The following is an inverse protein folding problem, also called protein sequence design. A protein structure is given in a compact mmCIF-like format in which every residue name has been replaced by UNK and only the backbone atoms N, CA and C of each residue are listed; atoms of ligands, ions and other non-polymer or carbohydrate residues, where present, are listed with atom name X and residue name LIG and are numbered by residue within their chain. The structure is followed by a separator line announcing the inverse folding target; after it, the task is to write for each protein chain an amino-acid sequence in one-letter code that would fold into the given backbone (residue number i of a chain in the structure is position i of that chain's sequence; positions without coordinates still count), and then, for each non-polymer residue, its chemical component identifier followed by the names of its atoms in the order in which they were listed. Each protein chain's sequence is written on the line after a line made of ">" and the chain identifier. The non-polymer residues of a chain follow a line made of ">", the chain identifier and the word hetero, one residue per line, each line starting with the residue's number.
data_IF_768527691711
#
_entry.id   IF_768527691711
#
_cell.length_a   1.000
_cell.length_b   1.000
_cell.length_c   1.000
_cell.angle_alpha   90.00
_cell.angle_beta   90.00
_cell.angle_gamma   90.00
#
_symmetry.space_group_name_H-M   'P 1'
#
loop_
_entity.id
_entity.type
_entity.pdbx_description
1 polymer ?
#
# COMPACT_ATOMS: atom_id res chain seq x y z
N UNK A 1 -22.10 44.13 27.62
CA UNK A 1 -21.58 45.02 26.90
C UNK A 1 -20.42 44.01 26.20
N UNK A 2 -20.72 43.79 24.96
CA UNK A 2 -21.28 44.03 23.80
C UNK A 2 -22.19 43.32 22.96
N UNK A 3 -23.43 43.52 22.41
CA UNK A 3 -24.10 42.88 21.48
C UNK A 3 -23.62 43.33 20.04
N UNK A 4 -24.12 42.04 19.47
CA UNK A 4 -23.60 41.61 18.06
C UNK A 4 -24.66 41.06 17.25
N UNK A 5 -26.02 40.97 17.17
CA UNK A 5 -26.62 40.07 15.99
C UNK A 5 -26.97 40.72 14.87
N UNK A 6 -26.21 40.17 13.80
CA UNK A 6 -26.65 41.07 12.69
C UNK A 6 -27.95 39.99 11.66
N UNK A 7 -28.88 41.08 11.06
CA UNK A 7 -30.05 40.72 10.73
C UNK A 7 -30.11 39.62 9.17
N UNK A 8 -31.08 39.24 9.06
CA UNK A 8 -31.64 37.91 7.93
C UNK A 8 -32.35 39.46 7.12
N UNK A 9 -31.82 39.63 5.46
CA UNK A 9 -32.91 40.32 4.61
C UNK A 9 -33.75 39.76 3.72
N UNK A 10 -34.87 39.30 4.14
CA UNK A 10 -36.07 38.65 3.24
C UNK A 10 -36.45 40.02 2.19
N UNK A 11 -36.53 39.42 0.93
CA UNK A 11 -37.17 39.91 -0.19
C UNK A 11 -38.25 39.28 -0.72
N UNK A 12 -39.54 39.77 -1.05
CA UNK A 12 -40.57 39.30 -1.98
C UNK A 12 -40.81 39.97 -2.75
N UNK A 13 -41.65 39.34 -4.15
CA UNK A 13 -42.55 39.37 -5.14
C UNK A 13 -42.81 40.61 -5.93
N UNK A 14 -42.41 40.54 -7.51
CA UNK A 14 -43.39 41.14 -8.22
C UNK A 14 -42.48 42.57 -8.64
N UNK A 15 -42.23 42.59 -9.63
CA UNK A 15 -43.13 43.59 -10.80
C UNK A 15 -42.43 43.33 -12.72
N UNK A 16 -43.06 43.68 -13.38
CA UNK A 16 -42.66 43.61 -14.88
C UNK A 16 -43.25 43.02 -15.48
N UNK A 17 -43.90 42.54 -16.53
CA UNK A 17 -44.90 43.40 -16.97
C UNK A 17 -45.08 42.80 -18.78
N UNK A 18 -46.49 42.60 -18.69
CA UNK A 18 -46.70 42.08 -20.17
C UNK A 18 -47.23 43.48 -21.51
N UNK A 19 -46.97 43.33 -22.77
CA UNK A 19 -47.38 44.05 -23.36
C UNK A 19 -47.75 42.65 -24.61
N UNK A 20 -49.55 42.75 -24.85
CA UNK A 20 -49.76 41.80 -25.89
C UNK A 20 -49.62 42.05 -27.70
N UNK A 21 -48.90 41.62 -28.61
CA UNK A 21 -49.32 41.06 -29.85
C UNK A 21 -49.79 42.30 -30.72
N UNK A 22 -49.00 42.39 -31.62
CA UNK A 22 -49.38 42.18 -33.20
C UNK A 22 -48.17 42.42 -34.11
N UNK A 23 -47.81 42.03 -35.55
CA UNK A 23 -47.31 42.78 -36.61
C UNK A 23 -46.62 41.22 -37.61
N UNK A 24 -46.55 41.17 -38.78
CA UNK A 24 -45.77 40.24 -39.50
C UNK A 24 -44.66 40.70 -39.70
N UNK A 25 -43.33 40.09 -40.09
CA UNK A 25 -42.41 39.98 -41.10
C UNK A 25 -41.86 38.69 -41.15
N UNK A 26 -42.35 37.62 -41.29
CA UNK A 26 -41.48 36.71 -41.82
C UNK A 26 -40.01 37.22 -42.81
N UNK A 27 -39.15 36.75 -42.45
CA UNK A 27 -37.66 37.76 -42.65
C UNK A 27 -36.94 36.13 -42.56
N UNK A 28 -37.11 35.57 -43.66
CA UNK A 28 -35.92 34.65 -44.50
C UNK A 28 -34.46 34.82 -44.28
N UNK A 29 -34.21 35.05 -42.95
CA UNK A 29 -32.33 34.55 -42.24
C UNK A 29 -32.84 33.24 -41.49
N UNK A 30 -33.61 32.66 -41.52
CA UNK A 30 -33.18 31.43 -40.38
C UNK A 30 -33.57 29.83 -41.16
N UNK A 31 -33.29 29.96 -43.16
CA UNK A 31 -32.60 28.97 -43.63
C UNK A 31 -31.56 28.64 -44.21
N UNK A 32 -30.97 29.78 -43.91
CA UNK A 32 -29.30 30.55 -44.49
C UNK A 32 -28.11 29.42 -43.82
N UNK A 33 -28.90 29.62 -42.76
CA UNK A 33 -27.62 29.13 -41.15
C UNK A 33 -27.43 27.69 -40.83
N UNK A 34 -28.75 26.93 -41.60
CA UNK A 34 -29.11 25.22 -41.13
C UNK A 34 -28.77 24.36 -42.25
N UNK A 35 -27.30 24.97 -43.27
CA UNK A 35 -26.65 24.53 -44.52
C UNK A 35 -25.48 24.41 -44.17
N UNK A 36 -24.86 24.95 -43.49
CA UNK A 36 -23.24 25.34 -43.34
C UNK A 36 -22.58 24.92 -41.98
N UNK A 37 -22.92 23.91 -41.14
CA UNK A 37 -22.09 22.64 -40.40
C UNK A 37 -22.46 21.43 -40.36
N UNK A 38 -22.62 21.16 -41.24
CA UNK A 38 -22.06 19.54 -40.84
C UNK A 38 -20.56 19.61 -40.27
N UNK A 39 -20.61 19.57 -38.99
CA UNK A 39 -19.76 19.18 -38.20
C UNK A 39 -19.52 17.72 -38.82
N UNK A 40 -18.29 17.56 -39.33
CA UNK A 40 -17.52 16.38 -39.44
C UNK A 40 -17.43 15.45 -38.11
N UNK A 41 -17.89 14.98 -37.82
CA UNK A 41 -17.66 14.23 -36.39
C UNK A 41 -16.46 13.18 -36.84
N UNK A 42 -15.44 14.05 -36.81
CA UNK A 42 -14.01 13.71 -36.68
C UNK A 42 -13.85 12.84 -35.14
N UNK A 43 -14.86 11.62 -35.21
CA UNK A 43 -14.52 10.71 -33.83
C UNK A 43 -13.50 9.63 -34.59
N UNK A 44 -12.37 10.35 -34.28
CA UNK A 44 -11.25 9.53 -34.56
C UNK A 44 -10.57 9.18 -33.15
N UNK A 45 -10.91 9.70 -32.01
CA UNK A 45 -10.83 9.65 -30.32
C UNK A 45 -11.52 8.15 -30.55
N UNK A 46 -10.60 6.80 -29.91
CA UNK A 46 -11.07 5.65 -29.82
C UNK A 46 -11.85 5.33 -28.60
N UNK A 47 -12.80 5.15 -28.24
CA UNK A 47 -13.28 4.98 -27.41
C UNK A 47 -12.64 4.60 -26.12
N UNK A 48 -12.65 5.06 -24.83
CA UNK A 48 -11.65 4.93 -23.52
C UNK A 48 -12.20 3.75 -23.77
N UNK A 49 -11.60 2.36 -23.17
CA UNK A 49 -12.17 1.34 -22.57
C UNK A 49 -12.82 1.16 -21.43
N UNK A 50 -13.50 0.88 -21.07
CA UNK A 50 -13.97 0.89 -19.79
C UNK A 50 -13.18 0.49 -18.99
N UNK A 51 -13.13 0.69 -17.62
CA UNK A 51 -12.15 0.60 -16.68
C UNK A 51 -12.59 -0.65 -16.00
N UNK A 52 -12.15 -2.33 -16.39
CA UNK A 52 -12.64 -3.41 -15.02
C UNK A 52 -11.94 -2.86 -14.10
N UNK A 53 -12.74 -2.33 -13.05
CA UNK A 53 -12.00 -2.32 -11.32
C UNK A 53 -12.27 -3.73 -10.80
N UNK A 54 -13.18 -4.56 -11.74
CA UNK A 54 -12.84 -5.82 -10.82
C UNK A 54 -11.99 -6.57 -11.36
N UNK A 55 -11.41 -6.98 -12.07
CA UNK A 55 -10.01 -6.98 -12.46
C UNK A 55 -8.83 -6.18 -11.79
N UNK A 56 -8.96 -5.05 -11.53
CA UNK A 56 -8.03 -4.47 -10.97
C UNK A 56 -7.70 -4.66 -9.45
N UNK A 57 -8.97 -4.48 -8.79
CA UNK A 57 -8.77 -4.77 -7.34
C UNK A 57 -8.80 -6.34 -7.35
N UNK A 58 -8.87 -7.12 -8.34
CA UNK A 58 -8.33 -9.24 -8.02
C UNK A 58 -6.59 -9.16 -8.30
N UNK A 59 -6.06 -8.18 -9.71
CA UNK A 59 -4.65 -7.76 -9.43
C UNK A 59 -3.97 -7.11 -8.00
N UNK A 60 -4.48 -6.61 -7.76
CA UNK A 60 -3.62 -5.81 -6.60
C UNK A 60 -3.73 -6.56 -5.02
N UNK A 61 -4.72 -7.26 -5.16
CA UNK A 61 -4.67 -8.22 -3.96
C UNK A 61 -4.23 -9.41 -4.12
N UNK A 62 -4.47 -9.80 -5.64
CA UNK A 62 -3.04 -11.00 -5.69
C UNK A 62 -2.13 -10.70 -5.65
N UNK A 63 -2.00 -9.69 -5.67
CA UNK A 63 -0.30 -9.20 -5.51
C UNK A 63 0.13 -8.85 -4.05
N UNK A 64 -1.10 -7.91 -3.02
CA UNK A 64 -0.87 -8.50 -1.76
C UNK A 64 -0.89 -9.25 -1.03
N UNK A 65 -1.60 -10.33 -1.37
CA UNK A 65 -2.08 -11.98 -1.14
C UNK A 65 -0.31 -12.31 -1.13
N UNK A 66 0.61 -12.06 -2.34
CA UNK A 66 1.56 -12.54 -2.71
C UNK A 66 2.74 -12.13 -1.78
N UNK A 67 2.75 -10.88 -1.26
CA UNK A 67 3.05 -10.02 -0.36
C UNK A 67 3.06 -11.16 0.61
N UNK A 68 2.01 -10.77 1.04
CA UNK A 68 1.55 -11.31 2.93
C UNK A 68 2.44 -12.98 3.01
N UNK A 69 2.15 -13.91 1.68
CA UNK A 69 3.10 -15.20 1.80
C UNK A 69 4.29 -15.45 1.93
N UNK A 70 5.04 -14.43 0.99
CA UNK A 70 6.35 -14.35 1.40
C UNK A 70 6.84 -13.75 2.69
N UNK A 71 6.24 -12.57 3.40
CA UNK A 71 6.54 -12.21 4.74
C UNK A 71 6.25 -13.77 5.65
N UNK A 72 4.81 -14.28 5.63
CA UNK A 72 4.47 -15.50 6.27
C UNK A 72 6.23 -16.52 6.13
N UNK A 73 6.50 -17.03 4.95
CA UNK A 73 7.51 -18.23 5.27
C UNK A 73 8.36 -17.83 5.54
N UNK A 74 9.14 -16.26 5.88
CA UNK A 74 9.88 -15.73 7.02
C UNK A 74 9.77 -15.71 8.12
N UNK A 75 8.51 -15.12 8.56
CA UNK A 75 7.89 -15.08 9.35
C UNK A 75 8.24 -16.49 10.43
N UNK A 76 7.54 -17.97 9.64
CA UNK A 76 7.62 -19.41 9.87
C UNK A 76 8.95 -19.39 10.33
N UNK A 77 10.18 -18.69 9.22
CA UNK A 77 11.18 -19.66 9.31
C UNK A 77 11.93 -19.26 10.41
N UNK A 78 11.53 -17.72 10.97
CA UNK A 78 12.39 -17.17 11.98
C UNK A 78 11.61 -17.87 13.52
N UNK A 79 10.70 -18.22 13.35
CA UNK A 79 10.23 -19.05 14.38
C UNK A 79 10.47 -20.60 14.44
N UNK A 80 10.73 -20.80 13.67
CA UNK A 80 11.24 -22.51 13.55
C UNK A 80 12.91 -22.47 13.77
N UNK A 81 13.71 -21.41 13.56
CA UNK A 81 15.04 -21.27 14.26
C UNK A 81 15.00 -20.86 15.60
N UNK A 82 14.23 -20.24 15.95
CA UNK A 82 14.32 -19.56 17.53
C UNK A 82 13.58 -20.93 18.04
N UNK A 83 12.89 -21.57 17.76
CA UNK A 83 12.83 -23.01 18.46
C UNK A 83 13.94 -24.28 18.63
N UNK A 84 14.24 -24.15 17.52
CA UNK A 84 15.74 -25.26 17.24
C UNK A 84 16.93 -24.59 18.31
N UNK A 85 17.10 -23.32 18.24
CA UNK A 85 18.05 -22.77 18.86
C UNK A 85 17.41 -22.88 20.54
N UNK A 86 16.99 -22.73 20.75
CA UNK A 86 15.88 -22.73 22.31
C UNK A 86 16.15 -24.20 22.88
N UNK A 87 15.96 -25.38 21.71
CA UNK A 87 16.14 -26.91 21.90
C UNK A 87 17.72 -27.74 22.20
N UNK A 88 18.67 -26.35 21.34
CA UNK A 88 20.06 -26.80 21.83
C UNK A 88 20.79 -26.27 22.95
N UNK A 89 19.98 -25.48 23.40
CA UNK A 89 20.44 -24.29 24.74
C UNK A 89 20.93 -25.28 25.73
N UNK A 90 22.18 -25.81 25.98
CA UNK A 90 22.49 -25.76 27.04
C UNK A 90 22.70 -25.04 28.58
N UNK A 91 21.80 -25.73 29.62
CA UNK A 91 22.02 -24.53 30.91
C UNK A 91 21.31 -23.24 30.93
N UNK A 92 22.29 -22.26 31.79
CA UNK A 92 21.48 -20.76 31.69
C UNK A 92 21.33 -19.94 30.38
N UNK A 93 21.86 -20.68 29.36
CA UNK A 93 21.58 -19.98 27.95
C UNK A 93 20.14 -20.04 27.62
N UNK A 94 19.24 -19.25 28.46
CA UNK A 94 17.42 -18.94 27.52
C UNK A 94 18.15 -17.93 26.71
N UNK A 95 17.01 -18.82 25.68
CA UNK A 95 16.67 -17.88 23.85
C UNK A 95 15.08 -17.86 24.62
N UNK A 96 15.18 -16.39 23.90
CA UNK A 96 13.55 -15.56 24.63
C UNK A 96 12.53 -16.50 23.46
N UNK A 97 11.58 -16.53 23.46
CA UNK A 97 10.35 -17.28 22.89
C UNK A 97 9.04 -16.11 23.12
N UNK A 98 9.08 -14.63 22.71
CA UNK A 98 8.12 -14.06 22.75
C UNK A 98 7.25 -14.42 21.67
N UNK A 99 5.84 -14.30 21.70
CA UNK A 99 4.52 -14.35 20.82
C UNK A 99 4.15 -13.15 19.51
N UNK A 100 5.11 -11.86 20.07
CA UNK A 100 4.66 -11.07 18.94
C UNK A 100 5.58 -11.51 17.88
N UNK A 101 5.44 -10.94 16.32
CA UNK A 101 6.44 -11.44 15.53
C UNK A 101 7.77 -10.77 15.28
N UNK A 102 7.59 -9.22 15.89
CA UNK A 102 8.30 -8.00 15.48
C UNK A 102 9.64 -8.61 16.96
N UNK A 103 8.84 -8.68 18.09
CA UNK A 103 9.50 -9.49 19.03
C UNK A 103 10.57 -10.41 18.49
N UNK A 104 10.20 -11.56 17.79
CA UNK A 104 10.63 -12.82 17.59
C UNK A 104 11.74 -12.57 16.69
N UNK A 105 11.75 -11.48 15.83
CA UNK A 105 12.68 -11.27 14.96
C UNK A 105 13.85 -10.30 15.85
N UNK A 106 13.77 -9.71 16.80
CA UNK A 106 14.60 -9.11 17.73
C UNK A 106 15.04 -10.26 18.71
N UNK A 107 14.43 -11.17 19.10
CA UNK A 107 15.08 -12.38 19.99
C UNK A 107 15.95 -13.65 19.18
N UNK A 108 15.47 -13.46 17.96
CA UNK A 108 16.53 -14.61 16.92
C UNK A 108 17.93 -13.12 17.13
N UNK A 109 17.52 -11.98 16.65
CA UNK A 109 18.61 -11.12 16.51
C UNK A 109 19.73 -11.21 17.72
N UNK A 110 19.11 -11.14 18.78
CA UNK A 110 20.13 -11.31 20.16
C UNK A 110 20.66 -12.16 20.53
N UNK A 111 19.95 -13.43 20.29
CA UNK A 111 20.37 -14.86 20.33
C UNK A 111 22.12 -15.17 19.53
N UNK A 112 21.89 -14.36 17.95
CA UNK A 112 23.02 -14.54 17.00
C UNK A 112 24.05 -13.25 17.04
N UNK A 113 23.31 -12.30 17.79
CA UNK A 113 24.50 -11.41 17.75
C UNK A 113 26.16 -11.53 18.59
N UNK A 114 26.90 -10.51 18.35
CA UNK A 114 27.99 -10.68 19.24
C UNK A 114 27.61 -10.38 20.82
N UNK A 115 28.09 -11.71 21.62
CA UNK A 115 28.06 -11.48 23.11
C UNK A 115 26.52 -12.48 23.55
N UNK A 116 26.05 -13.20 22.14
CA UNK A 116 24.54 -13.47 21.94
C UNK A 116 24.68 -15.24 21.91
N UNK A 117 24.31 -16.33 22.40
CA UNK A 117 24.31 -17.79 22.62
C UNK A 117 25.29 -18.37 21.53
N UNK A 118 24.71 -17.67 20.36
CA UNK A 118 24.83 -18.58 19.05
C UNK A 118 25.91 -17.26 18.21
N UNK A 119 26.40 -16.56 19.05
CA UNK A 119 27.56 -15.36 18.00
C UNK A 119 28.43 -16.28 16.71
N UNK A 120 29.47 -17.07 17.42
CA UNK A 120 29.96 -18.09 16.45
C UNK A 120 29.52 -18.74 15.08
N UNK A 121 28.25 -19.26 15.03
CA UNK A 121 27.37 -19.99 14.24
C UNK A 121 26.39 -18.86 13.57
N UNK A 122 25.86 -17.87 14.23
CA UNK A 122 25.12 -16.66 13.78
C UNK A 122 25.00 -15.65 12.89
N UNK A 123 26.60 -15.56 12.71
CA UNK A 123 26.70 -14.32 12.35
C UNK A 123 26.50 -13.83 10.80
N UNK A 124 26.52 -15.07 9.77
CA UNK A 124 25.53 -14.89 8.53
C UNK A 124 24.72 -14.74 8.39
N UNK A 125 23.44 -15.47 9.25
CA UNK A 125 22.50 -15.52 9.24
C UNK A 125 22.21 -14.06 9.76
N UNK A 126 22.25 -13.15 10.98
CA UNK A 126 22.58 -12.20 10.97
C UNK A 126 22.27 -10.84 10.09
N UNK A 127 23.26 -10.78 9.50
CA UNK A 127 24.24 -9.98 8.82
C UNK A 127 22.55 -10.12 7.65
N UNK A 128 22.45 -11.32 7.24
CA UNK A 128 20.65 -11.38 6.43
C UNK A 128 19.54 -11.01 6.95
N UNK A 129 19.38 -11.45 8.08
CA UNK A 129 18.37 -10.74 8.73
C UNK A 129 17.98 -9.36 9.17
N UNK A 130 19.28 -8.81 9.18
CA UNK A 130 19.58 -7.02 9.73
C UNK A 130 19.23 -6.53 8.46
N UNK A 131 19.47 -7.05 7.13
CA UNK A 131 19.44 -6.60 5.81
C UNK A 131 17.81 -6.64 5.35
N UNK A 132 16.94 -7.85 5.87
CA UNK A 132 16.07 -8.27 5.43
C UNK A 132 14.79 -7.21 6.34
N UNK A 133 15.32 -6.98 7.83
CA UNK A 133 14.25 -6.11 8.56
C UNK A 133 14.44 -4.60 7.75
N UNK A 134 15.88 -4.40 7.95
CA UNK A 134 16.07 -2.87 7.57
C UNK A 134 14.75 -2.58 6.18
N UNK A 135 15.06 -2.97 4.90
CA UNK A 135 14.41 -3.54 3.82
C UNK A 135 12.76 -3.56 3.69
N UNK A 136 12.26 -4.08 4.64
CA UNK A 136 10.96 -5.29 4.60
C UNK A 136 10.13 -4.99 5.76
N UNK A 137 10.37 -4.43 7.18
CA UNK A 137 9.21 -4.56 8.43
C UNK A 137 8.51 -3.05 7.60
N UNK A 138 8.83 -2.13 7.67
CA UNK A 138 7.85 -1.09 7.52
C UNK A 138 7.15 -1.31 5.95
N UNK A 139 7.36 -1.82 5.28
CA UNK A 139 6.58 -2.61 4.03
C UNK A 139 5.48 -3.42 4.53
N UNK A 140 5.79 -4.48 5.53
CA UNK A 140 5.52 -5.49 5.70
C UNK A 140 4.29 -5.09 6.58
N UNK A 141 4.64 -4.01 7.24
CA UNK A 141 3.74 -2.68 8.59
C UNK A 141 2.27 -1.98 7.59
N UNK A 142 2.97 -1.41 6.78
CA UNK A 142 1.92 -1.00 5.54
C UNK A 142 0.78 -1.97 5.22
N UNK A 143 1.07 -2.81 4.59
CA UNK A 143 0.73 -4.02 3.80
C UNK A 143 -0.58 -4.54 4.90
N UNK A 144 -0.17 -4.76 6.03
CA UNK A 144 -1.08 -5.32 6.90
C UNK A 144 -1.78 -4.23 7.89
N UNK A 145 -1.83 -3.58 7.91
CA UNK A 145 -2.06 -1.89 8.80
C UNK A 145 -2.33 -0.80 7.84
N UNK A 146 -2.04 -1.01 7.01
CA UNK A 146 -2.63 0.60 6.08
C UNK A 146 -3.89 0.48 5.73
N UNK A 147 -4.56 1.42 4.86
CA UNK A 147 -5.73 1.42 4.09
C UNK A 147 -5.08 1.74 2.94
N UNK A 148 -5.77 0.82 2.17
CA UNK A 148 -5.55 0.87 0.50
C UNK A 148 -6.52 1.49 -0.59
N UNK A 149 -5.99 2.21 -0.86
CA UNK A 149 -6.51 2.82 -2.31
C UNK A 149 -6.20 2.65 -3.89
N UNK A 150 -6.84 2.67 -4.83
CA UNK A 150 -6.45 2.49 -6.18
C UNK A 150 -6.96 3.42 -7.04
N UNK A 151 -5.82 3.57 -8.03
CA UNK A 151 -6.13 5.01 -9.03
C UNK A 151 -5.32 4.04 -10.26
N UNK A 152 -6.55 4.29 -11.48
CA UNK A 152 -6.20 3.81 -12.49
C UNK A 152 -5.47 4.85 -13.62
N UNK A 153 -4.46 4.91 -14.51
CA UNK A 153 -3.74 5.85 -15.28
C UNK A 153 -4.66 5.55 -16.65
N UNK A 154 -4.73 6.62 -17.65
CA UNK A 154 -5.23 6.60 -18.76
C UNK A 154 -4.50 5.60 -19.64
N UNK A 155 -3.40 4.89 -19.15
CA UNK A 155 -2.80 3.77 -19.80
C UNK A 155 -3.37 2.13 -19.58
N UNK A 156 -4.38 2.23 -18.48
CA UNK A 156 -5.10 1.17 -17.76
C UNK A 156 -3.94 0.43 -16.67
N UNK A 157 -3.04 1.13 -16.17
CA UNK A 157 -2.14 0.63 -15.53
C UNK A 157 -2.53 1.41 -13.80
N UNK A 158 -2.39 0.52 -12.79
CA UNK A 158 -2.73 0.82 -11.79
C UNK A 158 -1.63 1.35 -10.80
N UNK A 159 -1.96 2.36 -9.66
CA UNK A 159 -1.58 3.19 -9.06
C UNK A 159 -1.85 2.17 -7.68
N UNK A 160 -1.14 1.97 -6.75
CA UNK A 160 -1.65 1.39 -5.56
C UNK A 160 -1.54 2.77 -4.12
N UNK A 161 -1.85 2.57 -3.42
CA UNK A 161 -1.84 4.18 -2.41
C UNK A 161 -1.91 3.24 -0.95
N UNK A 162 -1.27 3.42 -0.19
CA UNK A 162 -1.07 2.55 1.22
C UNK A 162 -1.30 3.83 2.25
N UNK A 163 -1.50 4.22 3.14
CA UNK A 163 -1.84 4.76 3.98
C UNK A 163 -2.03 4.68 5.46
N UNK A 164 -1.18 4.92 6.40
CA UNK A 164 -1.03 3.90 7.72
C UNK A 164 -1.09 5.59 8.47
N UNK A 165 -1.96 5.50 9.32
CA UNK A 165 -1.55 6.15 10.99
C UNK A 165 -1.47 5.21 12.23
N UNK A 166 -0.36 5.25 12.44
CA UNK A 166 0.30 5.16 13.69
C UNK A 166 0.45 5.84 15.14
N UNK A 167 0.95 5.94 16.08
CA UNK A 167 1.14 6.36 16.66
C UNK A 167 2.75 5.74 17.30
N UNK A 168 3.34 7.21 17.35
CA UNK A 168 5.14 7.08 17.96
C UNK A 168 5.28 8.03 18.59
N UNK A 169 5.83 8.05 19.77
CA UNK A 169 6.30 8.75 20.88
C UNK A 169 5.46 9.17 21.59
N UNK A 170 3.61 9.14 21.61
CA UNK A 170 2.78 9.64 22.16
C UNK A 170 2.71 10.45 20.73
N UNK A 171 2.68 10.87 19.63
CA UNK A 171 2.34 11.50 18.81
C UNK A 171 2.10 11.00 17.37
N UNK A 172 1.20 11.56 16.89
CA UNK A 172 0.78 10.89 15.43
C UNK A 172 1.76 10.66 14.16
N UNK A 173 1.81 9.48 13.97
CA UNK A 173 2.79 9.25 12.65
C UNK A 173 1.79 8.65 11.46
N UNK A 174 1.94 8.99 10.10
CA UNK A 174 1.22 9.34 9.16
C UNK A 174 2.43 8.53 8.19
N UNK A 175 2.13 7.88 7.31
CA UNK A 175 2.95 6.84 6.22
C UNK A 175 2.28 6.89 4.89
N UNK A 176 2.45 7.11 3.95
CA UNK A 176 2.36 6.92 2.47
C UNK A 176 3.13 6.34 1.77
N UNK A 177 2.91 5.24 1.14
CA UNK A 177 3.19 4.81 0.21
C UNK A 177 2.29 4.62 -1.30
N UNK A 178 3.27 5.09 -2.14
CA UNK A 178 2.41 4.93 -3.55
C UNK A 178 3.21 3.99 -4.28
N UNK A 179 2.52 2.56 -5.08
CA UNK A 179 3.32 1.85 -5.67
C UNK A 179 2.82 2.34 -7.51
N UNK A 180 3.23 2.19 -8.28
CA UNK A 180 3.01 1.96 -9.70
C UNK A 180 3.19 0.50 -9.57
N UNK A 181 2.20 0.32 -10.54
CA UNK A 181 1.66 -1.38 -10.80
C UNK A 181 3.34 -2.31 -10.79
N UNK A 182 4.27 -1.11 -11.83
CA UNK A 182 5.84 -1.93 -12.06
C UNK A 182 6.34 -1.68 -11.50
N UNK A 183 6.56 -0.99 -10.19
CA UNK A 183 7.19 -0.72 -9.11
C UNK A 183 6.79 -2.00 -7.81
N UNK A 184 5.18 -2.08 -7.59
CA UNK A 184 4.79 -3.32 -6.95
C UNK A 184 5.28 -4.65 -7.31
N UNK A 185 5.21 -5.00 -8.70
CA UNK A 185 5.87 -6.31 -8.90
C UNK A 185 7.86 -6.30 -8.60
N UNK A 186 8.01 -5.26 -9.21
CA UNK A 186 9.36 -4.94 -8.87
C UNK A 186 9.56 -5.19 -6.93
N UNK A 187 8.93 -4.83 -6.13
CA UNK A 187 8.91 -4.73 -4.82
C UNK A 187 8.90 -6.14 -4.46
N UNK A 188 7.79 -6.91 -5.23
CA UNK A 188 7.59 -8.21 -4.93
C UNK A 188 8.85 -9.07 -5.37
N UNK A 189 9.08 -9.35 -6.31
CA UNK A 189 10.33 -9.67 -6.86
C UNK A 189 11.59 -9.73 -5.85
N UNK A 190 11.72 -8.31 -5.43
CA UNK A 190 12.94 -7.99 -4.33
C UNK A 190 12.68 -8.77 -2.52
N UNK A 191 11.61 -8.50 -2.67
CA UNK A 191 10.47 -9.34 -1.52
C UNK A 191 11.09 -11.37 -1.21
N UNK A 192 11.23 -11.96 -2.52
CA UNK A 192 10.82 -12.53 -3.16
C UNK A 192 12.43 -13.58 -2.68
N UNK A 193 13.26 -12.91 -3.45
CA UNK A 193 14.40 -12.91 -3.11
C UNK A 193 15.37 -13.33 -2.14
N UNK A 194 15.08 -11.83 -1.10
CA UNK A 194 15.51 -11.10 0.14
C UNK A 194 14.95 -12.41 1.14
N UNK A 195 13.43 -12.67 0.84
CA UNK A 195 13.21 -13.52 2.07
C UNK A 195 13.52 -15.16 1.76
N UNK A 196 13.64 -15.61 0.33
CA UNK A 196 14.92 -16.62 0.36
C UNK A 196 16.03 -16.80 0.53
N UNK A 197 17.03 -15.69 0.24
CA UNK A 197 18.04 -15.84 1.05
C UNK A 197 17.99 -15.89 2.45
N UNK A 198 17.41 -15.37 3.37
CA UNK A 198 17.13 -15.18 4.68
C UNK A 198 16.97 -16.44 5.04
N UNK A 199 15.86 -17.29 4.62
CA UNK A 199 15.66 -18.53 4.99
C UNK A 199 16.31 -19.61 4.35
N UNK A 200 17.30 -19.59 3.77
CA UNK A 200 18.10 -20.44 2.91
C UNK A 200 19.49 -20.74 4.47
N UNK A 201 19.85 -18.87 4.72
CA UNK A 201 20.26 -18.86 6.02
C UNK A 201 20.14 -19.21 7.32
N UNK A 202 18.96 -19.00 7.55
CA UNK A 202 18.27 -19.58 8.49
C UNK A 202 18.33 -21.35 8.51
N UNK A 203 18.06 -22.13 7.56
CA UNK A 203 17.92 -23.45 7.65
C UNK A 203 19.51 -23.74 7.40
N UNK A 204 20.35 -23.18 7.54
CA UNK A 204 21.68 -23.80 7.55
C UNK A 204 22.35 -23.14 8.67
N UNK A 205 21.86 -21.93 9.64
CA UNK A 205 22.34 -22.27 11.20
C UNK A 205 21.16 -23.38 11.95
N UNK A 206 20.38 -23.38 11.87
CA UNK A 206 19.54 -24.67 12.17
C UNK A 206 20.32 -26.15 12.05
N UNK A 207 20.88 -26.49 11.27
CA UNK A 207 21.81 -27.50 10.74
C UNK A 207 23.16 -27.31 12.06
N UNK A 208 23.78 -26.31 11.64
CA UNK A 208 25.07 -26.01 12.37
C UNK A 208 25.00 -25.94 13.68
N UNK A 209 23.23 -25.60 14.20
CA UNK A 209 23.23 -25.20 15.88
C UNK A 209 22.93 -26.82 16.01
N UNK A 210 22.07 -27.45 15.41
CA UNK A 210 21.92 -28.63 15.88
C UNK A 210 23.14 -29.89 15.77
N UNK A 211 24.16 -29.80 15.55
CA UNK A 211 25.54 -30.56 15.05
C UNK A 211 26.38 -30.15 16.31
N UNK A 212 26.42 -29.54 17.19
CA UNK A 212 26.99 -28.59 18.18
C UNK A 212 26.62 -28.94 19.39
#
# INVERSE_FOLDING_TARGET
>A
MSDGTAPRQSWSRADFGHPRRQGKAVNTFYLMLSRMMTVASDQTTPPLQPIDWGAIFSQVNCWRGACMHHFSMVETAVTETLLALSATAQGEIAVRLRHLIGQRFEDLAAAISPGGPFEEVGRHALTELSQYREKHETFRTLLCHGMVKVTVEQNGQWILLIRSLSIRSRQPDRTILALEQSEAEARLATLKRDGQKLTSCLGQLRKVAAAA
#
